data_IF_312010774122
#
_entry.id   IF_312010774122
#
_cell.length_a   1.000
_cell.length_b   1.000
_cell.length_c   1.000
_cell.angle_alpha   90.00
_cell.angle_beta   90.00
_cell.angle_gamma   90.00
#
_symmetry.space_group_name_H-M   'P 1'
#
loop_
_entity.id
_entity.type
_entity.pdbx_description
1 polymer ?
#
# COMPACT_ATOMS: atom_id res chain seq x y z
N UNK A 1 6.81 -7.16 17.01
CA UNK A 1 5.48 -7.76 17.62
C UNK A 1 4.20 -6.56 18.12
N UNK A 2 3.31 -6.68 17.04
CA UNK A 2 2.13 -5.47 17.62
C UNK A 2 1.69 -4.82 19.12
N UNK A 3 1.30 -4.06 19.40
CA UNK A 3 1.15 -3.27 20.87
C UNK A 3 -0.79 -4.05 21.19
N UNK A 4 -0.65 -4.86 20.34
CA UNK A 4 -2.31 -5.20 20.35
C UNK A 4 -1.98 -6.49 20.74
N UNK A 5 -1.88 -7.17 22.02
CA UNK A 5 -1.37 -8.06 22.95
C UNK A 5 -2.57 -9.24 22.70
N UNK A 6 -3.91 -9.32 22.95
CA UNK A 6 -4.88 -9.66 22.36
C UNK A 6 -5.27 -10.37 20.93
N UNK A 7 -4.65 -9.41 20.31
CA UNK A 7 -5.11 -9.69 18.50
C UNK A 7 -3.83 -10.52 17.77
N UNK A 8 -3.90 -11.96 18.01
CA UNK A 8 -2.77 -12.81 17.68
C UNK A 8 -2.53 -12.91 16.00
N UNK A 9 -3.68 -12.78 15.47
CA UNK A 9 -4.41 -12.86 13.85
C UNK A 9 -3.34 -12.33 12.66
N UNK A 10 -3.31 -12.62 11.68
CA UNK A 10 -3.14 -11.84 10.58
C UNK A 10 -4.03 -11.89 9.45
N UNK A 11 -4.19 -10.63 8.68
CA UNK A 11 -4.84 -10.40 7.83
C UNK A 11 -3.99 -9.67 6.72
N UNK A 12 -4.38 -10.31 5.76
CA UNK A 12 -4.42 -9.34 4.02
C UNK A 12 -5.05 -8.47 3.98
N UNK A 13 -4.92 -6.85 3.77
CA UNK A 13 -5.91 -5.66 3.38
C UNK A 13 -5.24 -5.26 2.07
N UNK A 14 -6.37 -5.63 1.35
CA UNK A 14 -6.49 -5.12 -0.22
C UNK A 14 -6.70 -3.95 -0.30
N UNK A 15 -6.24 -2.89 -0.72
CA UNK A 15 -6.42 -1.22 -0.46
C UNK A 15 -6.53 -0.88 -2.08
N UNK A 16 -7.63 -0.55 -2.38
CA UNK A 16 -8.47 0.61 -3.76
C UNK A 16 -7.65 -0.64 -4.87
N UNK A 17 -8.45 -1.70 -4.78
CA UNK A 17 -7.80 -1.74 -6.45
C UNK A 17 -8.86 -2.18 -7.31
N UNK A 18 -9.33 -1.13 -7.45
CA UNK A 18 -10.22 -0.59 -8.26
C UNK A 18 -10.36 0.14 -9.83
N UNK A 19 -11.57 -0.38 -10.70
CA UNK A 19 -11.07 -0.27 -12.17
C UNK A 19 -10.39 1.32 -12.46
N UNK A 20 -11.04 2.36 -11.68
CA UNK A 20 -10.74 3.89 -11.97
C UNK A 20 -9.31 3.89 -11.16
N UNK A 21 -8.79 3.41 -10.12
CA UNK A 21 -7.78 3.62 -9.25
C UNK A 21 -6.74 2.89 -10.04
N UNK A 22 -6.37 1.92 -10.37
CA UNK A 22 -5.48 0.84 -10.87
C UNK A 22 -5.21 1.29 -12.90
N UNK A 23 -6.58 2.05 -13.11
CA UNK A 23 -6.46 1.87 -14.73
C UNK A 23 -5.18 2.42 -15.46
N UNK A 24 -4.68 3.50 -14.93
CA UNK A 24 -3.29 4.34 -15.49
C UNK A 24 -2.52 4.18 -14.48
N UNK A 25 -2.37 2.82 -13.22
CA UNK A 25 -1.39 2.49 -12.79
C UNK A 25 -0.25 1.99 -13.68
N UNK A 26 1.18 2.08 -12.82
CA UNK A 26 2.20 1.40 -13.53
C UNK A 26 2.31 0.04 -12.80
N UNK A 27 2.53 -0.84 -14.29
CA UNK A 27 3.06 -2.26 -14.16
C UNK A 27 2.21 -3.37 -14.16
N UNK A 28 0.53 -2.11 -13.77
CA UNK A 28 -0.25 -2.65 -13.31
C UNK A 28 -0.99 -4.48 -13.69
N UNK A 29 -0.82 -4.61 -15.07
CA UNK A 29 -1.49 -6.04 -14.58
C UNK A 29 -0.32 -7.49 -14.19
N UNK A 30 0.79 -6.83 -14.30
CA UNK A 30 1.80 -7.54 -13.04
C UNK A 30 1.80 -7.33 -11.61
N UNK A 31 1.05 -6.27 -11.49
CA UNK A 31 0.29 -5.91 -9.91
C UNK A 31 -0.23 -6.50 -9.11
N UNK A 32 -1.72 -6.76 -10.58
CA UNK A 32 -2.93 -6.84 -9.89
C UNK A 32 -2.75 -8.38 -9.86
N UNK A 33 -1.86 -9.15 -10.90
CA UNK A 33 -1.34 -10.81 -11.14
C UNK A 33 -0.96 -11.06 -9.55
N UNK A 34 -0.23 -10.25 -9.15
CA UNK A 34 0.82 -10.51 -7.75
C UNK A 34 -0.37 -10.22 -6.34
N UNK A 35 -0.94 -9.25 -6.50
CA UNK A 35 -2.27 -9.11 -5.56
C UNK A 35 -3.04 -10.27 -5.40
N UNK A 36 -3.20 -11.02 -7.05
CA UNK A 36 -4.34 -12.43 -7.12
C UNK A 36 -3.19 -13.48 -6.13
N UNK A 37 -2.64 -13.64 -6.68
CA UNK A 37 -1.03 -14.40 -5.50
C UNK A 37 -1.13 -14.14 -4.06
N UNK A 38 -1.05 -13.12 -3.34
CA UNK A 38 -1.14 -13.29 -2.37
C UNK A 38 -2.32 -12.94 -2.04
N UNK A 39 -3.65 -13.36 -2.74
CA UNK A 39 -4.95 -13.52 -1.73
C UNK A 39 -5.00 -14.92 -1.71
N UNK A 40 -4.56 -15.91 -2.19
CA UNK A 40 -4.30 -17.30 -2.78
C UNK A 40 -3.51 -17.56 -1.72
N UNK A 41 -3.13 -17.28 -1.52
CA UNK A 41 -1.58 -17.62 -0.51
C UNK A 41 -2.50 -17.20 1.35
N UNK A 42 -3.01 -16.17 1.28
CA UNK A 42 -4.06 -16.07 2.06
C UNK A 42 -5.01 -16.52 2.37
N UNK A 43 -6.08 -16.90 1.48
CA UNK A 43 -6.90 -18.23 1.84
C UNK A 43 -5.99 -19.37 1.96
N UNK A 44 -5.00 -19.89 1.57
CA UNK A 44 -4.39 -20.99 1.35
C UNK A 44 -3.96 -21.22 3.38
N UNK A 45 -3.58 -20.37 3.69
CA UNK A 45 -3.04 -20.22 5.00
C UNK A 45 -3.80 -20.01 5.69
N UNK A 46 -5.32 -19.56 5.80
CA UNK A 46 -6.61 -19.50 6.33
C UNK A 46 -5.91 -18.19 7.13
N UNK A 47 -5.66 -17.18 6.66
CA UNK A 47 -5.77 -16.14 6.95
C UNK A 47 -6.45 -15.20 6.64
N UNK A 48 -7.01 -14.29 7.33
CA UNK A 48 -8.46 -13.50 6.91
C UNK A 48 -8.05 -11.90 5.58
N UNK A 49 -8.67 -11.92 4.83
CA UNK A 49 -9.01 -11.03 3.86
C UNK A 49 -9.58 -10.52 3.41
N UNK A 50 -9.36 -8.66 3.83
CA UNK A 50 -10.19 -7.94 4.08
C UNK A 50 -9.86 -7.03 2.58
N UNK A 51 -10.98 -6.25 2.20
CA UNK A 51 -10.82 -5.62 1.14
C UNK A 51 -11.24 -4.24 1.52
N UNK A 52 -10.68 -2.85 0.78
CA UNK A 52 -10.93 -1.86 1.10
C UNK A 52 -11.11 -1.15 -0.65
N UNK A 53 -12.09 -0.08 -0.84
CA UNK A 53 -12.85 0.53 -1.86
C UNK A 53 -13.02 1.88 -1.29
N UNK A 54 -12.04 2.55 -1.75
CA UNK A 54 -12.46 4.33 -1.79
C UNK A 54 -13.67 4.64 -2.63
N UNK A 55 -14.25 5.84 -2.22
CA UNK A 55 -14.94 6.81 -3.33
C UNK A 55 -14.69 8.21 -2.80
N UNK A 56 -14.85 9.22 -4.06
CA UNK A 56 -15.33 10.49 -3.81
C UNK A 56 -16.02 10.73 -4.76
N UNK A 57 -16.14 12.17 -5.29
CA UNK A 57 -17.09 12.71 -6.41
C UNK A 57 -16.82 12.49 -7.97
N UNK A 58 -15.58 11.55 -8.36
CA UNK A 58 -15.17 11.45 -9.37
C UNK A 58 -15.67 9.62 -9.56
N UNK A 59 -15.61 9.28 -8.35
CA UNK A 59 -15.76 7.62 -8.85
C UNK A 59 -16.87 7.39 -7.27
N UNK A 60 -18.35 7.85 -7.48
CA UNK A 60 -19.20 7.35 -6.75
C UNK A 60 -19.18 6.06 -6.53
N UNK A 61 -20.06 5.73 -5.47
CA UNK A 61 -20.18 4.10 -5.06
C UNK A 61 -21.38 3.72 -5.98
N UNK A 62 -20.98 2.35 -6.60
CA UNK A 62 -21.70 1.64 -7.61
C UNK A 62 -21.54 2.33 -9.17
N UNK A 63 -20.86 2.81 -9.70
CA UNK A 63 -20.34 3.36 -10.88
C UNK A 63 -19.13 2.59 -10.91
N UNK A 64 -19.30 2.31 -12.63
CA UNK A 64 -18.63 1.49 -13.13
C UNK A 64 -17.03 1.30 -12.60
N UNK A 65 -15.95 3.34 -12.58
CA UNK A 65 -14.74 3.25 -12.51
C UNK A 65 -15.04 2.42 -10.95
N UNK A 66 -15.65 2.63 -10.04
CA UNK A 66 -15.69 2.37 -8.33
C UNK A 66 -15.35 0.93 -8.22
N UNK A 67 -15.84 -0.06 -9.31
CA UNK A 67 -15.86 -1.26 -8.64
C UNK A 67 -14.39 -2.25 -8.89
N UNK A 68 -14.17 -2.95 -7.77
CA UNK A 68 -13.01 -3.87 -8.13
C UNK A 68 -12.48 -4.64 -9.55
N UNK A 69 -10.97 -4.60 -9.99
CA UNK A 69 -10.84 -5.04 -11.13
C UNK A 69 -11.48 -6.31 -10.98
N UNK A 70 -12.28 -6.62 -12.74
CA UNK A 70 -12.50 -7.98 -12.51
C UNK A 70 -11.54 -9.34 -12.60
N UNK A 71 -10.39 -8.70 -12.39
CA UNK A 71 -9.49 -9.94 -12.04
C UNK A 71 -9.52 -10.81 -10.82
N UNK A 72 -9.63 -9.99 -9.90
CA UNK A 72 -9.88 -10.04 -8.37
C UNK A 72 -11.53 -10.44 -7.61
N UNK A 73 -11.23 -11.52 -7.75
CA UNK A 73 -13.14 -11.98 -7.12
C UNK A 73 -12.88 -12.09 -5.25
N UNK A 74 -13.69 -11.13 -4.86
CA UNK A 74 -13.98 -11.10 -3.51
C UNK A 74 -14.87 -12.18 -3.13
N UNK A 75 -14.91 -12.73 -2.01
CA UNK A 75 -15.60 -13.80 -1.56
C UNK A 75 -16.45 -13.29 -0.65
N UNK A 76 -17.41 -13.71 -0.31
CA UNK A 76 -18.84 -13.07 0.15
C UNK A 76 -18.65 -13.25 1.41
N UNK A 77 -17.63 -14.19 1.80
CA UNK A 77 -17.12 -14.10 3.67
C UNK A 77 -16.16 -12.96 4.41
N UNK A 78 -15.53 -12.00 2.91
CA UNK A 78 -14.36 -11.35 3.30
C UNK A 78 -14.82 -9.99 3.37
N UNK A 79 -14.60 -9.55 4.70
CA UNK A 79 -15.09 -8.16 4.82
C UNK A 79 -14.97 -7.38 3.61
N UNK A 80 -15.69 -6.16 3.28
CA UNK A 80 -15.68 -5.21 2.38
C UNK A 80 -15.78 -3.97 3.21
N UNK A 81 -14.58 -3.10 3.25
CA UNK A 81 -14.54 -1.57 3.98
C UNK A 81 -14.45 -0.44 2.76
N UNK A 82 -15.54 0.47 3.11
CA UNK A 82 -15.86 1.83 2.04
C UNK A 82 -14.76 2.85 3.04
N UNK A 83 -14.62 3.62 2.35
CA UNK A 83 -13.50 4.81 2.70
C UNK A 83 -13.60 6.02 1.42
N UNK A 84 -13.16 7.18 2.13
CA UNK A 84 -13.23 8.21 1.59
C UNK A 84 -12.32 9.29 2.05
N UNK A 85 -10.99 8.80 2.57
CA UNK A 85 -9.82 8.92 2.93
C UNK A 85 -8.90 8.02 2.54
N UNK A 86 -7.37 8.41 2.58
CA UNK A 86 -6.33 7.86 2.19
C UNK A 86 -5.90 6.97 3.42
N UNK A 87 -6.43 7.19 4.82
CA UNK A 87 -6.05 6.04 5.70
C UNK A 87 -7.30 5.64 5.88
N UNK A 88 -6.68 4.28 5.56
CA UNK A 88 -8.66 3.09 5.72
C UNK A 88 -9.07 3.24 6.76
N UNK A 89 -8.64 3.19 7.56
CA UNK A 89 -8.68 3.57 9.21
C UNK A 89 -9.78 4.65 9.51
N UNK A 90 -9.45 5.87 8.59
CA UNK A 90 -10.31 7.15 9.54
C UNK A 90 -11.65 7.37 8.22
N UNK A 91 -12.45 7.36 9.55
CA UNK A 91 -13.93 7.39 9.12
C UNK A 91 -14.69 5.79 8.83
N UNK A 92 -13.97 4.54 8.89
CA UNK A 92 -14.67 3.77 8.13
C UNK A 92 -14.86 2.61 9.76
N UNK A 93 -14.83 1.44 9.35
CA UNK A 93 -15.59 0.39 10.35
C UNK A 93 -14.05 -0.38 9.96
N UNK A 94 -12.85 -0.35 9.33
CA UNK A 94 -11.63 -1.02 9.32
C UNK A 94 -11.54 -1.48 10.72
N UNK A 95 -10.99 -0.79 11.69
CA UNK A 95 -10.25 -0.98 12.82
C UNK A 95 -11.19 -1.86 13.42
N UNK A 96 -12.96 -2.44 13.56
CA UNK A 96 -13.82 -2.87 13.92
C UNK A 96 -13.68 -4.33 13.91
N UNK A 97 -13.92 -4.47 12.39
CA UNK A 97 -13.41 -5.37 11.52
C UNK A 97 -12.23 -6.15 11.60
N UNK A 98 -11.42 -5.21 12.05
CA UNK A 98 -9.77 -6.16 12.45
C UNK A 98 -9.96 -6.37 13.80
N UNK A 99 -10.80 -5.80 14.94
CA UNK A 99 -10.58 -6.57 16.33
C UNK A 99 -11.41 -6.84 16.45
N UNK A 100 -12.78 -7.15 15.81
CA UNK A 100 -13.64 -8.42 16.19
C UNK A 100 -13.37 -9.68 15.59
N UNK A 101 -12.04 -9.24 14.65
CA UNK A 101 -11.54 -11.04 14.03
C UNK A 101 -10.63 -11.45 15.22
N UNK A 102 -9.53 -10.03 15.97
CA UNK A 102 -8.51 -10.63 16.74
C UNK A 102 -7.27 -10.44 16.27
N UNK A 103 -7.47 -9.07 14.63
CA UNK A 103 -6.10 -9.15 13.70
C UNK A 103 -5.31 -8.22 14.66
N UNK A 104 -4.19 -7.89 14.54
CA UNK A 104 -2.86 -7.52 15.37
C UNK A 104 -1.88 -7.48 14.20
N UNK A 105 -2.00 -7.90 13.11
CA UNK A 105 -0.84 -7.80 11.77
C UNK A 105 -1.11 -7.47 10.72
N UNK A 106 -1.08 -6.86 10.05
CA UNK A 106 -2.00 -6.21 8.58
C UNK A 106 -0.77 -6.52 7.48
N UNK A 107 -0.81 -7.42 6.89
CA UNK A 107 0.05 -7.70 5.54
C UNK A 107 -0.32 -6.60 4.31
N UNK A 108 -0.24 -5.70 3.99
CA UNK A 108 -1.21 -4.56 3.02
C UNK A 108 -0.34 -4.68 1.53
N UNK A 109 -1.40 -4.85 0.57
CA UNK A 109 -0.90 -4.92 -0.59
C UNK A 109 -2.12 -3.61 -1.61
N UNK A 110 -1.78 -3.30 -2.68
CA UNK A 110 -2.90 -2.05 -3.57
C UNK A 110 -2.51 -1.33 -4.05
N UNK A 111 -3.62 0.00 -4.13
CA UNK A 111 -2.93 1.19 -4.69
C UNK A 111 -3.24 2.41 -4.13
N UNK A 112 -3.40 4.07 -4.25
CA UNK A 112 -2.01 3.86 -4.99
C UNK A 112 -1.08 3.94 -3.79
N UNK A 113 0.46 3.95 -4.14
CA UNK A 113 1.81 3.60 -3.27
C UNK A 113 1.93 4.84 -2.54
N UNK A 114 1.46 5.95 -2.90
CA UNK A 114 2.29 7.19 -2.19
C UNK A 114 1.14 8.27 -1.34
N UNK A 115 -0.40 7.45 -1.71
CA UNK A 115 -1.52 8.13 -1.22
C UNK A 115 -2.12 7.38 -0.41
N UNK A 116 -2.81 5.45 -0.24
CA UNK A 116 -3.70 5.26 0.38
C UNK A 116 -3.15 3.82 1.07
N UNK A 117 -1.71 3.85 0.17
CA UNK A 117 -0.88 2.71 0.68
C UNK A 117 0.08 3.38 1.95
N UNK A 118 0.92 4.17 1.45
CA UNK A 118 1.45 4.75 2.63
C UNK A 118 0.54 5.46 4.22
N UNK A 119 -0.76 6.18 3.24
CA UNK A 119 -1.92 6.67 4.88
C UNK A 119 -1.63 5.29 5.33
N UNK A 120 -2.19 4.02 5.02
CA UNK A 120 -3.01 3.19 5.88
C UNK A 120 -1.92 2.31 6.42
N UNK A 121 -0.56 2.31 5.92
CA UNK A 121 0.90 1.65 6.59
C UNK A 121 0.76 2.57 8.08
N UNK A 122 0.98 3.93 7.51
CA UNK A 122 1.21 4.69 9.20
C UNK A 122 0.07 4.88 10.11
N UNK A 123 -0.98 4.49 9.49
CA UNK A 123 -2.27 4.58 10.29
C UNK A 123 -2.11 3.41 10.80
N UNK A 124 -1.79 2.07 10.42
CA UNK A 124 -2.03 0.93 11.35
C UNK A 124 -1.03 0.82 12.29
N UNK A 125 0.49 1.64 11.65
CA UNK A 125 1.57 1.18 13.05
C UNK A 125 1.50 2.39 14.25
N UNK A 126 0.40 3.27 13.61
CA UNK A 126 0.28 4.15 14.66
C UNK A 126 -1.12 3.72 15.92
N UNK A 127 -1.58 2.76 15.32
CA UNK A 127 -2.86 2.20 15.74
C UNK A 127 -2.44 0.91 17.20
N UNK A 128 -1.28 0.60 16.66
CA UNK A 128 -0.53 -0.59 17.30
C UNK A 128 -0.52 -2.06 16.56
N UNK A 129 -1.06 -1.77 15.37
CA UNK A 129 -0.54 -3.31 14.57
C UNK A 129 0.96 -3.52 14.02
N UNK A 130 1.35 -4.48 13.51
CA UNK A 130 2.13 -4.88 13.01
C UNK A 130 1.79 -4.90 11.38
N UNK A 131 2.56 -4.00 10.42
CA UNK A 131 1.98 -3.61 9.37
C UNK A 131 3.04 -4.17 8.29
N UNK A 132 3.44 -5.10 7.72
CA UNK A 132 4.29 -5.66 6.61
C UNK A 132 3.12 -5.29 4.69
N UNK A 133 4.61 -4.50 4.34
CA UNK A 133 3.81 -4.51 2.49
C UNK A 133 4.59 -5.79 1.95
N UNK A 134 3.47 -6.05 1.08
CA UNK A 134 4.22 -6.64 -0.20
C UNK A 134 4.82 -5.58 -1.55
N UNK A 135 6.13 -6.11 -1.40
CA UNK A 135 6.99 -4.90 -1.79
C UNK A 135 6.67 -4.56 -3.88
N UNK A 136 6.12 -6.16 -4.13
CA UNK A 136 5.94 -6.07 -5.55
C UNK A 136 4.32 -6.45 -6.00
N UNK A 137 3.05 -6.12 -4.45
CA UNK A 137 1.93 -6.08 -4.96
C UNK A 137 1.32 -5.15 -4.65
N UNK A 138 2.14 -3.37 -5.00
CA UNK A 138 1.83 -2.70 -4.84
C UNK A 138 1.85 -1.66 -6.06
N UNK A 139 1.23 -0.34 -6.49
CA UNK A 139 1.43 0.74 -7.62
C UNK A 139 0.38 1.73 -7.48
N UNK A 140 1.54 2.95 -8.28
CA UNK A 140 0.95 3.92 -8.31
C UNK A 140 0.81 4.66 -9.54
N UNK A 141 -0.06 5.76 -9.82
CA UNK A 141 0.17 6.23 -11.64
C UNK A 141 1.47 7.29 -12.04
N UNK A 142 1.36 7.62 -13.04
CA UNK A 142 2.53 8.52 -13.20
C UNK A 142 2.08 10.28 -13.26
N UNK A 143 2.83 10.83 -12.29
CA UNK A 143 2.52 12.03 -11.81
C UNK A 143 3.45 13.12 -12.16
N UNK A 144 4.48 12.73 -13.09
CA UNK A 144 5.79 13.60 -13.22
C UNK A 144 5.60 14.63 -13.41
N UNK A 145 3.79 14.94 -14.99
CA UNK A 145 3.35 15.92 -15.04
C UNK A 145 3.26 17.15 -13.99
N UNK A 146 2.69 16.48 -12.76
CA UNK A 146 2.46 17.21 -11.64
C UNK A 146 4.15 17.63 -10.86
N UNK A 147 4.88 17.01 -10.29
CA UNK A 147 6.33 17.27 -9.92
C UNK A 147 6.38 15.85 -9.26
N UNK A 148 5.71 14.85 -9.28
CA UNK A 148 6.05 13.58 -8.80
C UNK A 148 7.44 12.92 -9.26
N UNK A 149 7.87 11.93 -8.57
CA UNK A 149 9.26 10.64 -9.37
C UNK A 149 8.31 10.21 -10.06
N UNK A 150 9.59 9.59 -10.95
CA UNK A 150 8.88 8.24 -12.38
C UNK A 150 8.11 6.86 -11.12
N UNK A 151 7.03 6.84 -11.83
CA UNK A 151 6.58 6.03 -10.57
C UNK A 151 7.11 4.38 -9.99
N UNK A 152 7.76 3.50 -10.86
CA UNK A 152 8.79 2.97 -10.14
C UNK A 152 9.72 3.55 -9.09
N UNK A 153 9.85 4.63 -8.89
CA UNK A 153 11.12 5.55 -7.92
C UNK A 153 10.15 5.61 -6.90
N UNK A 154 8.92 5.89 -7.03
CA UNK A 154 7.38 6.18 -5.71
C UNK A 154 7.83 4.83 -5.36
N UNK A 155 7.61 3.55 -5.68
CA UNK A 155 7.26 2.31 -5.72
C UNK A 155 8.66 2.17 -5.09
N UNK A 156 9.91 1.99 -5.22
CA UNK A 156 11.10 1.35 -4.93
C UNK A 156 11.36 2.42 -3.67
N UNK A 157 10.67 3.78 -3.64
CA UNK A 157 11.31 4.74 -2.41
C UNK A 157 10.68 3.85 -1.31
N UNK A 158 9.22 4.12 -1.71
CA UNK A 158 7.93 2.99 -0.22
C UNK A 158 8.98 1.85 0.04
N UNK A 159 8.92 0.67 -0.83
CA UNK A 159 9.57 0.06 -0.37
C UNK A 159 10.95 0.05 0.38
N UNK A 160 11.71 1.22 0.25
CA UNK A 160 12.88 1.17 1.04
C UNK A 160 12.95 1.49 2.22
N UNK A 161 11.61 2.42 2.26
CA UNK A 161 11.68 3.70 3.87
C UNK A 161 11.45 2.90 4.99
N UNK A 162 9.74 1.75 3.88
CA UNK A 162 9.02 0.96 4.67
C UNK A 162 9.78 -0.75 5.19
N UNK A 163 10.87 -0.89 4.40
CA UNK A 163 11.66 -1.98 5.18
C UNK A 163 12.20 -1.60 6.40
N UNK A 164 12.70 -0.45 6.66
CA UNK A 164 13.52 -0.11 7.63
C UNK A 164 12.62 0.76 8.82
N UNK A 165 11.69 0.87 8.26
CA UNK A 165 10.50 1.57 9.30
C UNK A 165 10.54 0.83 11.03
N UNK A 166 10.20 1.51 11.83
CA UNK A 166 10.27 0.97 13.16
C UNK A 166 9.51 1.73 14.44
N UNK A 167 9.10 1.26 15.07
CA UNK A 167 8.42 1.74 16.32
C UNK A 167 8.25 1.03 17.32
N UNK A 168 8.26 1.37 18.57
CA UNK A 168 8.52 0.78 19.78
C UNK A 168 7.35 -0.63 19.73
N UNK A 169 7.98 -1.75 19.91
CA UNK A 169 6.62 -2.91 20.15
C UNK A 169 5.84 -3.01 19.32
N UNK A 170 6.30 -2.51 17.62
CA UNK A 170 5.28 -3.08 16.36
C UNK A 170 6.84 -3.23 15.29
N UNK A 171 6.72 -4.12 14.28
CA UNK A 171 7.40 -4.49 13.50
C UNK A 171 6.79 -3.68 12.15
N UNK A 172 7.30 -3.12 11.28
CA UNK A 172 7.14 -3.09 9.81
C UNK A 172 8.27 -3.66 9.56
N UNK A 173 7.90 -3.83 7.99
CA UNK A 173 8.99 -3.96 6.21
C UNK A 173 7.99 -4.55 5.25
N UNK A 174 9.20 -4.79 4.48
CA UNK A 174 8.49 -5.71 3.47
C UNK A 174 9.00 -6.75 3.10
N UNK A 175 7.91 -7.54 1.87
CA UNK A 175 8.14 -8.65 1.45
C UNK A 175 8.08 -8.86 -0.10
N UNK A 176 8.48 -10.13 -0.86
CA UNK A 176 7.65 -9.90 -1.85
C UNK A 176 6.99 -10.78 -2.09
N UNK A 177 5.85 -11.04 -2.84
CA UNK A 177 4.94 -12.04 -3.41
C UNK A 177 5.39 -13.61 -3.44
N UNK A 178 6.61 -13.55 -3.91
CA UNK A 178 7.29 -14.82 -3.83
C UNK A 178 7.51 -15.35 -2.00
N UNK A 179 8.03 -14.68 -1.34
CA UNK A 179 8.63 -15.32 -0.12
C UNK A 179 7.50 -14.76 1.22
N UNK A 180 6.46 -14.15 0.67
CA UNK A 180 5.32 -14.20 1.38
C UNK A 180 4.39 -15.66 2.00
N UNK A 181 4.65 -15.57 3.48
CA UNK A 181 3.92 -16.99 4.00
C UNK A 181 3.14 -16.76 5.59
N UNK A 182 2.08 -16.66 5.15
CA UNK A 182 0.76 -16.02 6.71
C UNK A 182 1.12 -17.00 7.77
N UNK A 183 2.53 -17.93 7.85
CA UNK A 183 2.05 -18.85 8.90
C UNK A 183 3.70 -18.48 9.75
N UNK A 184 4.08 -17.42 9.15
CA UNK A 184 5.62 -16.78 9.81
C UNK A 184 5.07 -16.17 10.15
N UNK A 185 6.13 -15.15 11.51
CA UNK A 185 6.27 -14.15 12.09
C UNK A 185 6.76 -13.05 10.67
N UNK A 186 6.44 -12.27 10.94
CA UNK A 186 7.22 -10.59 9.89
C UNK A 186 8.62 -10.58 10.36
N UNK A 187 9.53 -10.60 9.81
CA UNK A 187 10.95 -10.88 9.72
C UNK A 187 11.01 -8.89 10.62
N UNK A 188 11.93 -8.97 11.59
CA UNK A 188 12.12 -7.66 11.91
C UNK A 188 12.99 -6.83 10.98
N UNK A 189 12.64 -5.77 11.16
CA UNK A 189 13.15 -4.88 10.05
C UNK A 189 14.93 -5.03 9.98
N UNK A 190 15.58 -5.14 9.14
CA UNK A 190 17.03 -5.53 9.36
C UNK A 190 17.89 -4.00 10.04
N UNK A 191 18.12 -4.69 10.88
CA UNK A 191 19.05 -4.26 12.36
C UNK A 191 20.08 -3.85 11.34
N UNK A 192 20.29 -2.45 11.07
CA UNK A 192 21.43 -2.26 10.41
C UNK A 192 22.90 -1.67 11.35
N UNK A 193 23.70 -2.61 11.46
CA UNK A 193 25.04 -1.92 11.55
C UNK A 193 25.34 -1.23 10.31
N UNK A 194 25.32 0.34 9.72
CA UNK A 194 25.45 0.66 8.81
C UNK A 194 26.30 0.29 7.68
N UNK A 195 25.76 0.12 6.91
CA UNK A 195 26.76 0.09 5.30
C UNK A 195 26.34 1.43 4.22
N UNK A 196 27.22 1.83 4.25
CA UNK A 196 26.96 3.32 3.63
C UNK A 196 26.74 2.82 1.82
N UNK A 197 25.56 2.95 1.84
CA UNK A 197 24.34 3.32 0.95
C UNK A 197 25.22 4.02 0.07
N UNK A 198 25.58 3.53 -1.20
CA UNK A 198 26.09 4.75 -2.06
C UNK A 198 25.70 5.54 -2.94
N UNK A 199 25.57 7.01 -3.36
CA UNK A 199 25.17 7.65 -3.34
C UNK A 199 24.71 7.49 -5.47
N UNK A 200 23.19 7.37 -5.62
CA UNK A 200 22.85 7.08 -7.21
C UNK A 200 23.24 8.45 -8.00
N UNK A 201 24.26 8.00 -8.74
CA UNK A 201 25.14 9.04 -9.65
C UNK A 201 24.02 9.70 -10.37
N UNK A 202 23.56 10.94 -10.10
CA UNK A 202 23.18 11.82 -11.03
C UNK A 202 23.12 12.45 -12.26
N UNK A 203 23.56 11.72 -13.13
CA UNK A 203 23.19 11.89 -14.91
C UNK A 203 22.31 12.85 -15.00
N UNK A 204 22.62 13.80 -15.04
CA UNK A 204 21.85 15.79 -15.37
C UNK A 204 22.77 16.90 -15.75
N UNK A 205 23.84 16.54 -16.04
CA UNK A 205 24.54 17.54 -16.94
C UNK A 205 23.58 17.82 -18.44
N UNK A 206 22.96 19.23 -18.15
CA UNK A 206 22.62 19.91 -19.17
C UNK A 206 22.64 21.30 -18.99
N UNK A 207 23.51 22.05 -20.00
CA UNK A 207 23.73 23.47 -20.33
C UNK A 207 23.16 24.25 -20.67
N UNK A 208 22.90 25.18 -20.04
CA UNK A 208 22.26 26.88 -20.30
C UNK A 208 21.19 27.04 -21.44
N UNK A 209 20.30 27.13 -20.83
CA UNK A 209 19.65 28.56 -21.38
C UNK A 209 18.87 29.51 -20.49
N UNK A 210 19.40 30.93 -20.34
CA UNK A 210 18.66 31.90 -20.82
C UNK A 210 17.23 32.49 -19.70
N UNK A 211 17.62 33.83 -19.26
CA UNK A 211 16.60 34.94 -18.56
C UNK A 211 15.01 34.74 -19.42
N UNK A 212 14.04 34.74 -18.24
CA UNK A 212 12.89 35.11 -18.69
C UNK A 212 11.53 34.61 -18.16
N UNK A 213 11.39 35.75 -17.30
CA UNK A 213 9.98 35.24 -16.58
C UNK A 213 8.99 35.88 -17.69
N UNK A 214 7.79 35.40 -17.92
CA UNK A 214 6.62 35.95 -17.56
C UNK A 214 5.33 35.06 -16.74
N UNK A 215 4.78 35.93 -16.10
CA UNK A 215 3.77 36.13 -15.21
C UNK A 215 2.72 34.81 -15.08
N UNK A 216 1.89 34.78 -13.84
CA UNK A 216 0.66 34.01 -13.46
C UNK A 216 -0.20 34.95 -14.24
N UNK A 217 -1.65 34.46 -15.09
CA UNK A 217 -2.21 34.75 -15.06
C UNK A 217 -3.53 34.23 -13.99
N UNK A 218 -4.55 34.47 -13.08
CA UNK A 218 -5.36 33.79 -12.16
C UNK A 218 -6.72 33.93 -13.13
N UNK A 219 -7.14 33.42 -12.56
CA UNK A 219 -8.51 33.03 -12.26
C UNK A 219 -9.15 31.61 -11.97
#
# INVERSE_FOLDING_TARGET
MTTLDNRPNTALVIIDVQIGFVKDAYDRDAIVGNVGTVVDKARAAGADVVWVQHHDDDQPQGSAPWQLVPELVRLDAEPLVHKAYADAFEDTDLESVLAERGIGRLVIAGAQTDECIRSTLHGAIVRGYDALLVSDAHTTEDLQEYGAPAPELVIAHTNLYWEYHTAPGRTAGTVTTADLDFTEPVPAAADEGAEEAAPVPNSGESADRSTGTPGIPGQ
#
